data_IF_384191284277
#
_entry.id   IF_384191284277
#
_cell.length_a   1.000
_cell.length_b   1.000
_cell.length_c   1.000
_cell.angle_alpha   90.00
_cell.angle_beta   90.00
_cell.angle_gamma   90.00
#
_symmetry.space_group_name_H-M   'P 1'
#
loop_
_entity.id
_entity.type
_entity.pdbx_description
1 polymer ?
#
# COMPACT_ATOMS: atom_id res chain seq x y z
N UNK A 1 14.28 -4.97 14.22
CA UNK A 1 13.61 -4.35 12.99
C UNK A 1 12.69 -5.23 12.52
N UNK A 2 11.34 -5.48 12.79
CA UNK A 2 10.18 -6.53 11.70
C UNK A 2 10.28 -5.87 10.34
N UNK A 3 10.69 -7.31 9.89
CA UNK A 3 10.83 -7.65 8.19
C UNK A 3 9.78 -6.86 7.74
N UNK A 4 9.79 -6.08 6.55
CA UNK A 4 9.12 -5.45 5.54
C UNK A 4 9.17 -6.36 4.60
N UNK A 5 8.42 -7.37 4.37
CA UNK A 5 7.65 -8.41 2.91
C UNK A 5 6.84 -6.87 2.47
N UNK A 6 6.70 -6.75 0.71
CA UNK A 6 6.25 -6.25 0.32
C UNK A 6 5.08 -7.11 -0.16
N UNK A 7 3.80 -6.35 0.14
CA UNK A 7 2.45 -7.20 -0.36
C UNK A 7 1.54 -6.35 -1.02
N UNK A 8 1.00 -6.74 -2.12
CA UNK A 8 0.16 -6.34 -3.00
C UNK A 8 -1.23 -6.52 -2.00
N UNK A 9 -2.22 -4.78 -1.77
CA UNK A 9 -2.77 -4.76 -1.41
C UNK A 9 -4.15 -4.01 -2.31
N UNK A 10 -4.99 -4.88 -2.37
CA UNK A 10 -6.20 -4.61 -3.19
C UNK A 10 -7.30 -3.51 -2.31
N UNK A 11 -7.46 -2.57 -2.99
CA UNK A 11 -8.47 -1.56 -2.79
C UNK A 11 -9.37 -0.87 -3.56
N UNK A 12 -10.49 -0.85 -3.38
CA UNK A 12 -11.61 0.55 -3.67
C UNK A 12 -10.81 1.80 -4.62
N UNK A 13 -10.68 1.80 -5.48
CA UNK A 13 -10.43 3.38 -6.24
C UNK A 13 -10.35 4.71 -5.65
N UNK A 14 -11.87 4.79 -4.81
CA UNK A 14 -11.99 5.44 -4.23
C UNK A 14 -11.11 6.21 -2.33
N UNK A 15 -10.65 5.21 -2.06
CA UNK A 15 -9.98 4.64 -1.16
C UNK A 15 -8.26 5.10 -1.21
N UNK A 16 -7.79 4.52 -2.25
CA UNK A 16 -6.87 4.69 -2.90
C UNK A 16 -6.43 6.43 -2.77
N UNK A 17 -7.62 7.32 -3.44
CA UNK A 17 -7.73 8.48 -3.67
C UNK A 17 -7.55 9.33 -2.51
N UNK A 18 -8.54 8.66 -1.54
CA UNK A 18 -8.32 9.09 -0.04
C UNK A 18 -6.89 9.06 0.93
N UNK A 19 -6.31 7.79 0.71
CA UNK A 19 -4.72 7.78 0.91
C UNK A 19 -3.81 8.83 0.38
N UNK A 20 -4.31 8.65 -0.88
CA UNK A 20 -3.24 9.64 -1.38
C UNK A 20 -3.36 11.13 -1.03
N UNK A 21 -4.75 11.72 -0.83
CA UNK A 21 -4.95 12.92 -0.40
C UNK A 21 -4.63 13.25 1.23
N UNK A 22 -4.41 12.23 1.99
CA UNK A 22 -3.98 12.48 3.23
C UNK A 22 -2.56 12.20 3.48
N UNK A 23 -1.93 11.47 2.27
CA UNK A 23 -0.23 11.52 2.00
C UNK A 23 0.09 12.78 1.48
N UNK A 24 -0.63 13.79 0.76
CA UNK A 24 -0.21 14.64 0.09
C UNK A 24 -0.41 15.96 1.46
N UNK A 25 -1.77 15.81 1.96
CA UNK A 25 -1.87 16.65 3.47
C UNK A 25 -0.40 16.73 4.20
N UNK A 26 0.19 15.58 4.79
CA UNK A 26 1.06 15.23 5.90
C UNK A 26 2.67 15.44 4.62
N UNK A 27 2.74 15.19 3.59
CA UNK A 27 3.73 15.96 3.40
C UNK A 27 4.23 17.30 2.87
N UNK A 28 3.03 17.82 2.81
CA UNK A 28 2.55 19.36 3.06
C UNK A 28 2.66 20.17 4.52
N UNK A 29 2.89 19.41 5.47
CA UNK A 29 3.16 19.51 6.42
C UNK A 29 4.48 19.20 7.37
N UNK A 30 5.38 18.91 6.52
CA UNK A 30 6.68 18.35 6.58
C UNK A 30 6.81 17.31 7.00
N UNK A 31 5.74 16.21 7.30
CA UNK A 31 6.46 14.68 7.55
C UNK A 31 6.59 13.78 6.88
N UNK A 32 7.63 13.20 7.31
CA UNK A 32 8.39 11.70 6.74
C UNK A 32 8.12 10.78 6.89
N UNK A 33 7.76 9.69 6.24
CA UNK A 33 8.08 8.46 6.58
C UNK A 33 8.77 7.71 7.32
N UNK A 34 8.42 7.19 8.21
CA UNK A 34 9.38 6.38 9.26
C UNK A 34 10.40 5.27 8.84
N UNK A 35 10.28 4.78 7.93
CA UNK A 35 10.65 4.21 6.62
C UNK A 35 11.94 4.16 5.53
N UNK A 36 11.04 4.71 4.98
CA UNK A 36 12.47 5.77 3.99
C UNK A 36 12.99 6.88 3.88
N UNK A 37 12.54 7.25 5.19
CA UNK A 37 12.89 9.24 5.41
C UNK A 37 12.65 10.29 4.62
N UNK A 38 11.47 9.52 3.31
CA UNK A 38 11.81 10.35 2.72
C UNK A 38 9.89 11.13 2.35
N UNK A 39 9.37 11.71 1.43
CA UNK A 39 8.49 12.26 2.20
C UNK A 39 7.31 11.44 2.31
N UNK A 40 6.19 11.48 3.04
CA UNK A 40 5.34 10.60 3.48
C UNK A 40 4.27 9.99 2.14
N UNK A 41 3.97 8.34 1.91
CA UNK A 41 3.14 8.10 0.75
C UNK A 41 1.89 7.45 1.13
N UNK A 42 0.89 7.43 0.28
CA UNK A 42 -0.40 6.26 0.69
C UNK A 42 -0.13 5.08 1.18
N UNK A 43 1.36 4.35 1.26
CA UNK A 43 1.48 3.21 1.74
C UNK A 43 1.57 3.78 3.64
N UNK A 44 2.80 4.28 3.30
CA UNK A 44 3.16 5.07 5.00
C UNK A 44 1.77 5.33 5.75
N UNK A 45 0.82 5.63 4.87
CA UNK A 45 -0.46 6.23 5.65
C UNK A 45 -1.18 5.03 6.08
N UNK A 46 -1.05 4.02 4.96
CA UNK A 46 -1.70 2.57 5.67
C UNK A 46 -1.18 1.90 6.39
N UNK A 47 -0.35 1.90 6.34
CA UNK A 47 0.67 1.08 7.27
C UNK A 47 0.54 1.77 8.48
N UNK A 48 0.39 3.49 8.91
CA UNK A 48 -0.08 4.05 10.33
C UNK A 48 -1.51 3.82 10.65
N UNK A 49 -2.42 3.61 9.66
CA UNK A 49 -3.51 3.10 9.93
C UNK A 49 -3.57 1.83 10.59
N UNK A 50 -2.90 0.96 9.89
CA UNK A 50 -3.06 -0.69 10.33
C UNK A 50 -2.49 -1.02 11.47
N UNK A 51 -1.46 -0.50 11.68
CA UNK A 51 -0.42 -0.28 13.16
C UNK A 51 -1.63 0.36 14.22
N UNK A 52 -2.33 1.55 14.12
CA UNK A 52 -3.10 2.28 14.65
C UNK A 52 -4.26 1.18 15.17
N UNK A 53 -4.96 0.45 14.11
CA UNK A 53 -6.25 -0.55 14.92
C UNK A 53 -5.24 -1.76 15.00
N UNK A 54 -4.70 -2.25 14.79
CA UNK A 54 -4.28 -3.58 15.48
C UNK A 54 -4.11 -2.72 16.68
N UNK A 55 -2.68 -1.92 17.27
CA UNK A 55 -2.83 -1.87 18.29
C UNK A 55 -4.16 -1.53 19.45
N UNK A 56 -5.18 -0.93 18.91
CA UNK A 56 -6.25 -0.79 19.20
C UNK A 56 -6.97 -2.08 19.42
N UNK A 57 -6.89 -2.98 18.66
CA UNK A 57 -7.65 -4.15 19.21
C UNK A 57 -7.35 -5.19 20.06
N UNK A 58 -5.67 -4.85 19.99
CA UNK A 58 -5.28 -5.37 21.12
C UNK A 58 -5.10 -4.76 22.72
N UNK A 59 -5.33 -4.06 22.54
CA UNK A 59 -5.99 -2.89 24.05
C UNK A 59 -7.47 -3.73 24.58
N UNK A 60 -8.28 -3.95 23.75
CA UNK A 60 -9.68 -4.16 23.87
C UNK A 60 -9.38 -5.64 24.03
N UNK A 61 -9.18 -6.64 23.11
CA UNK A 61 -9.33 -7.66 23.08
C UNK A 61 -7.92 -8.60 23.82
N UNK A 62 -6.81 -8.41 24.53
CA UNK A 62 -5.80 -8.73 24.57
C UNK A 62 -4.72 -8.98 23.84
N UNK A 63 -3.54 -9.50 23.93
CA UNK A 63 -2.16 -9.56 23.67
C UNK A 63 -2.60 -10.94 22.13
N UNK A 64 -1.92 -10.98 21.07
CA UNK A 64 -2.27 -11.91 19.95
C UNK A 64 -1.34 -12.77 20.17
N UNK A 65 -1.48 -14.17 20.31
CA UNK A 65 -0.50 -14.87 19.82
C UNK A 65 0.05 -15.57 18.50
N UNK A 66 0.97 -15.30 18.10
CA UNK A 66 1.87 -15.16 16.97
C UNK A 66 2.58 -16.64 16.65
N UNK A 67 2.62 -17.43 17.78
CA UNK A 67 3.36 -18.56 18.05
C UNK A 67 2.49 -19.45 16.35
N UNK A 68 3.98 -20.09 15.78
CA UNK A 68 3.67 -21.30 14.70
C UNK A 68 2.02 -20.26 13.64
N UNK A 69 2.07 -19.35 13.77
CA UNK A 69 1.66 -18.69 12.41
C UNK A 69 2.75 -18.36 11.25
N UNK A 70 2.62 -19.47 10.46
CA UNK A 70 3.03 -19.22 9.07
C UNK A 70 2.47 -18.14 8.39
N UNK A 71 3.26 -17.59 7.41
CA UNK A 71 2.79 -16.41 6.64
C UNK A 71 2.21 -17.72 5.52
N UNK A 72 0.97 -17.70 5.12
CA UNK A 72 0.43 -18.15 4.03
C UNK A 72 0.44 -16.90 3.01
N UNK A 73 1.67 -17.02 2.28
CA UNK A 73 1.94 -16.67 0.79
C UNK A 73 0.88 -16.80 -0.34
N UNK A 74 0.23 -16.65 -0.07
CA UNK A 74 -1.05 -16.77 -1.20
C UNK A 74 -1.05 -16.06 -2.08
N UNK A 75 -0.89 -17.67 -3.09
CA UNK A 75 0.03 -17.31 -4.40
C UNK A 75 -0.31 -15.79 -5.16
N UNK A 76 0.17 -14.86 -5.73
CA UNK A 76 -0.09 -14.12 -6.24
C UNK A 76 -0.57 -14.29 -8.01
N UNK A 77 -2.16 -14.34 -7.69
CA UNK A 77 -2.58 -14.82 -8.93
C UNK A 77 -2.05 -13.84 -10.01
N UNK A 78 -1.35 -14.73 -10.70
CA UNK A 78 -0.56 -14.12 -11.51
C UNK A 78 -1.70 -13.50 -12.60
N UNK A 79 -2.05 -12.21 -12.68
CA UNK A 79 -2.44 -11.39 -13.44
C UNK A 79 -1.57 -11.61 -15.05
N UNK A 80 -0.84 -12.24 -16.28
CA UNK A 80 -0.29 -12.01 -17.06
C UNK A 80 -0.56 -10.61 -17.92
N UNK A 81 0.74 -10.07 -18.46
CA UNK A 81 0.14 -8.77 -18.46
C UNK A 81 -0.63 -8.19 -19.49
N UNK A 82 -1.57 -7.57 -19.54
CA UNK A 82 -2.05 -7.87 -21.16
C UNK A 82 -1.42 -6.89 -21.67
N UNK A 83 -0.52 -7.10 -22.91
CA UNK A 83 0.44 -5.70 -23.64
C UNK A 83 -0.72 -5.52 -24.38
N UNK A 84 -1.30 -3.70 -23.79
CA UNK A 84 -1.92 -2.95 -24.51
C UNK A 84 -0.85 -2.51 -25.70
N UNK A 85 -1.33 -2.79 -27.10
CA UNK A 85 -1.02 -2.58 -28.35
C UNK A 85 -1.28 -1.06 -28.46
N UNK A 86 0.13 -0.62 -28.60
CA UNK A 86 0.09 1.15 -28.75
C UNK A 86 -0.77 1.25 -30.28
N UNK A 87 -1.31 2.28 -30.24
CA UNK A 87 -2.19 2.38 -31.10
C UNK A 87 -1.24 3.10 -32.33
N UNK A 88 -0.48 2.79 -33.53
CA UNK A 88 0.70 3.10 -33.52
C UNK A 88 -0.55 4.39 -35.04
N UNK A 89 -0.63 5.49 -34.89
CA UNK A 89 0.04 6.61 -35.84
C UNK A 89 -0.87 6.53 -37.31
N UNK A 90 -1.48 7.28 -37.69
CA UNK A 90 -1.93 7.53 -38.76
C UNK A 90 -0.82 7.93 -39.95
N UNK A 91 -0.92 7.12 -41.44
CA UNK A 91 -0.35 7.41 -42.52
C UNK A 91 -0.20 9.04 -42.60
N UNK A 92 1.18 10.06 -42.96
CA UNK A 92 1.56 11.26 -43.56
C UNK A 92 0.80 10.85 -45.50
N UNK A 93 -0.15 11.83 -45.69
CA UNK A 93 -0.43 11.93 -47.32
C UNK A 93 0.78 12.85 -47.70
N UNK A 94 1.25 12.40 -48.55
CA UNK A 94 2.53 12.74 -49.86
C UNK A 94 1.42 13.44 -50.59
#
# INVERSE_FOLDING_TARGET
MDEITPRNVRFPKRMWLQLTAIAKREKVQGKKSPLTRRGVSANDVLWSAADSLVKAYVAEHGPLVLEGMEEDDGEPASAEPVKKRAPGRPPKKK
#
